data_IF_861827722193
#
_entry.id   IF_861827722193
#
_cell.length_a   1.000
_cell.length_b   1.000
_cell.length_c   1.000
_cell.angle_alpha   90.00
_cell.angle_beta   90.00
_cell.angle_gamma   90.00
#
_symmetry.space_group_name_H-M   'P 1'
#
loop_
_entity.id
_entity.type
_entity.pdbx_description
1 polymer ?
#
# COMPACT_ATOMS: atom_id res chain seq x y z
N UNK A 1 -0.25 22.47 51.09
CA UNK A 1 -0.46 23.56 50.86
C UNK A 1 -2.13 23.31 50.47
N UNK A 2 -3.11 23.74 51.17
CA UNK A 2 -4.61 23.86 50.23
C UNK A 2 -4.74 25.22 49.10
N UNK A 3 -5.34 24.89 47.95
CA UNK A 3 -6.25 26.09 47.50
C UNK A 3 -7.04 25.20 46.16
N UNK A 4 -8.26 25.28 47.16
CA UNK A 4 -9.87 26.47 47.00
C UNK A 4 -10.29 26.73 45.38
N UNK A 5 -11.23 25.86 45.67
CA UNK A 5 -12.54 25.81 44.13
C UNK A 5 -12.53 27.64 43.92
N UNK A 6 -12.49 27.30 42.57
CA UNK A 6 -13.93 28.69 41.95
C UNK A 6 -14.74 27.66 41.01
N UNK A 7 -16.06 27.59 41.63
CA UNK A 7 -17.24 27.20 40.45
C UNK A 7 -17.67 28.78 39.92
N UNK A 8 -17.77 28.63 38.98
CA UNK A 8 -18.79 29.53 38.12
C UNK A 8 -19.86 29.34 37.26
N UNK A 9 -20.65 29.41 37.78
CA UNK A 9 -22.06 29.08 37.25
C UNK A 9 -22.44 29.87 36.61
N UNK A 10 -22.81 29.90 35.09
CA UNK A 10 -23.75 30.65 34.25
C UNK A 10 -25.19 30.57 33.71
N UNK A 11 -25.94 30.66 33.45
CA UNK A 11 -27.43 30.45 33.30
C UNK A 11 -27.35 30.70 31.81
N UNK A 12 -28.58 29.84 31.45
CA UNK A 12 -28.87 29.19 30.27
C UNK A 12 -30.01 30.51 29.70
N UNK A 13 -29.71 30.84 28.38
CA UNK A 13 -30.85 31.48 27.82
C UNK A 13 -31.16 30.22 26.80
N UNK A 14 -32.25 29.84 26.52
CA UNK A 14 -33.32 28.92 25.63
C UNK A 14 -33.74 29.82 24.13
N UNK A 15 -33.21 29.67 23.37
CA UNK A 15 -33.89 30.79 21.97
C UNK A 15 -34.15 28.84 21.28
N UNK A 16 -35.03 28.82 20.63
CA UNK A 16 -35.40 27.89 19.71
C UNK A 16 -35.34 28.13 18.48
N UNK A 17 -34.61 27.77 17.59
CA UNK A 17 -34.05 28.22 16.12
C UNK A 17 -34.90 26.27 15.55
N UNK A 18 -35.33 25.68 15.14
CA UNK A 18 -35.72 25.02 14.31
C UNK A 18 -35.04 25.38 12.68
N UNK A 19 -34.31 24.33 12.74
CA UNK A 19 -33.44 23.95 11.29
C UNK A 19 -34.17 22.61 10.80
N UNK A 20 -35.04 22.37 9.90
CA UNK A 20 -35.34 21.50 8.77
C UNK A 20 -33.81 19.77 9.60
N UNK A 21 -34.50 18.82 9.21
CA UNK A 21 -33.22 17.70 8.97
C UNK A 21 -32.63 17.90 7.27
N UNK A 22 -31.47 18.45 7.16
CA UNK A 22 -30.90 18.88 5.66
C UNK A 22 -30.07 17.29 6.29
N UNK A 23 -30.86 16.83 5.52
CA UNK A 23 -29.72 15.48 5.25
C UNK A 23 -28.16 15.19 5.17
N UNK A 24 -27.66 14.63 5.64
CA UNK A 24 -25.83 14.65 5.75
C UNK A 24 -25.66 14.02 4.30
N UNK A 25 -25.43 14.68 3.12
CA UNK A 25 -24.87 13.82 2.78
C UNK A 25 -23.88 13.76 2.85
N UNK A 26 -23.33 12.19 3.11
CA UNK A 26 -21.86 11.80 3.07
C UNK A 26 -21.24 12.22 1.67
N UNK A 27 -20.04 13.44 1.78
CA UNK A 27 -19.38 12.98 0.58
C UNK A 27 -19.25 11.12 0.47
N UNK A 28 -19.76 10.66 -0.81
CA UNK A 28 -19.85 9.17 -0.93
C UNK A 28 -17.98 9.11 -0.63
N UNK A 29 -17.64 8.16 0.10
CA UNK A 29 -16.44 7.52 0.05
C UNK A 29 -15.97 7.44 -1.20
N UNK A 30 -15.65 7.81 -2.19
CA UNK A 30 -15.14 7.44 -3.52
C UNK A 30 -14.29 6.25 -2.51
N UNK A 31 -14.81 5.20 -2.61
CA UNK A 31 -13.54 4.07 -3.17
C UNK A 31 -13.31 4.56 -4.18
N UNK A 32 -11.86 4.42 -4.41
CA UNK A 32 -11.22 4.62 -5.86
C UNK A 32 -11.20 3.14 -6.54
N UNK A 33 -11.92 3.28 -7.41
CA UNK A 33 -12.71 2.22 -8.13
C UNK A 33 -11.83 2.98 -9.28
N UNK A 34 -11.17 1.40 -9.59
CA UNK A 34 -10.90 1.36 -11.18
C UNK A 34 -9.17 2.01 -11.51
N UNK A 35 -8.72 1.28 -12.04
CA UNK A 35 -8.31 1.26 -13.20
C UNK A 35 -7.21 2.60 -13.37
N UNK A 36 -6.44 3.48 -12.93
CA UNK A 36 -5.97 4.72 -12.93
C UNK A 36 -5.73 5.33 -14.95
N UNK A 37 -5.32 3.90 -15.02
CA UNK A 37 -4.40 4.58 -16.93
C UNK A 37 -4.76 2.79 -17.75
N UNK A 38 -5.19 3.02 -18.54
CA UNK A 38 -5.45 1.77 -19.26
C UNK A 38 -5.03 2.05 -21.03
N UNK A 39 -4.07 1.66 -21.96
CA UNK A 39 -3.27 1.38 -22.69
C UNK A 39 -4.63 0.61 -23.81
N UNK A 40 -4.83 1.54 -25.04
CA UNK A 40 -5.63 1.22 -25.96
C UNK A 40 -5.66 -0.41 -26.74
N UNK A 41 -4.73 -0.83 -26.50
CA UNK A 41 -4.63 -2.47 -26.28
C UNK A 41 -5.50 -3.37 -25.68
N UNK A 42 -5.86 -2.86 -25.22
CA UNK A 42 -7.39 -3.62 -23.84
C UNK A 42 -8.82 -4.00 -24.28
N UNK A 43 -8.78 -3.81 -25.70
CA UNK A 43 -10.12 -3.79 -26.44
C UNK A 43 -10.23 -5.26 -27.39
N UNK A 44 -8.71 -6.02 -27.49
CA UNK A 44 -8.78 -6.79 -28.47
C UNK A 44 -8.46 -7.92 -27.45
N UNK A 45 -7.79 -9.46 -28.29
CA UNK A 45 -6.78 -10.34 -27.76
C UNK A 45 -5.45 -9.85 -27.49
N UNK A 46 -5.29 -10.28 -26.44
CA UNK A 46 -3.33 -10.26 -25.54
C UNK A 46 -3.22 -10.29 -26.80
N UNK A 47 -1.78 -9.19 -27.78
CA UNK A 47 -1.17 -9.75 -28.68
C UNK A 47 0.34 -9.49 -28.27
N UNK A 48 1.39 -10.54 -28.23
CA UNK A 48 2.71 -10.33 -27.90
C UNK A 48 2.82 -11.59 -26.70
N UNK A 49 4.29 -11.73 -26.52
CA UNK A 49 4.35 -12.78 -24.94
C UNK A 49 4.40 -11.34 -23.61
N UNK A 50 3.25 -11.72 -22.87
CA UNK A 50 2.91 -10.86 -21.56
C UNK A 50 3.89 -10.89 -20.35
N UNK A 51 4.76 -12.07 -20.74
CA UNK A 51 6.27 -12.51 -19.92
C UNK A 51 7.22 -11.42 -20.15
N UNK A 52 7.39 -11.46 -21.18
CA UNK A 52 8.49 -10.06 -21.72
C UNK A 52 7.39 -8.55 -21.86
N UNK A 53 6.98 -8.60 -21.46
CA UNK A 53 5.97 -6.99 -21.26
C UNK A 53 6.15 -6.84 -20.37
N UNK A 54 5.62 -7.44 -19.36
CA UNK A 54 5.88 -7.94 -17.33
C UNK A 54 7.54 -7.67 -17.16
N UNK A 55 8.09 -8.19 -18.40
CA UNK A 55 9.51 -7.84 -17.62
C UNK A 55 10.41 -6.78 -18.44
N UNK A 56 10.30 -5.90 -19.45
CA UNK A 56 10.39 -5.13 -19.79
C UNK A 56 9.94 -3.88 -18.53
N UNK A 57 8.52 -3.98 -18.69
CA UNK A 57 8.10 -3.15 -17.63
C UNK A 57 8.71 -2.91 -15.89
N UNK A 58 8.96 -4.26 -15.77
CA UNK A 58 9.65 -4.35 -14.79
C UNK A 58 11.14 -3.55 -14.54
N UNK A 59 11.76 -3.98 -15.37
CA UNK A 59 13.13 -3.46 -15.35
C UNK A 59 13.39 -2.01 -15.69
N UNK A 60 12.38 -1.30 -16.63
CA UNK A 60 12.46 0.07 -16.83
C UNK A 60 11.76 1.06 -15.56
N UNK A 61 11.15 0.28 -14.84
CA UNK A 61 10.07 0.77 -13.49
C UNK A 61 11.27 0.81 -12.40
N UNK A 62 12.13 -0.42 -12.74
CA UNK A 62 13.11 0.02 -11.37
C UNK A 62 13.91 0.57 -11.75
N UNK A 63 14.35 0.86 -12.71
CA UNK A 63 15.77 1.54 -13.21
C UNK A 63 15.48 3.49 -13.26
N UNK A 64 14.33 3.71 -13.82
CA UNK A 64 13.67 5.10 -13.93
C UNK A 64 13.08 5.63 -13.35
N UNK A 65 12.03 5.05 -12.71
CA UNK A 65 10.96 5.14 -12.09
C UNK A 65 11.11 4.57 -10.55
N UNK A 66 11.78 4.54 -9.97
CA UNK A 66 12.11 3.84 -8.44
C UNK A 66 10.79 4.50 -7.49
N UNK A 67 10.71 5.96 -7.85
CA UNK A 67 9.82 6.60 -6.62
C UNK A 67 8.67 6.26 -6.81
N UNK A 68 8.01 5.89 -8.10
CA UNK A 68 6.65 5.58 -8.31
C UNK A 68 6.59 3.65 -8.83
N UNK A 69 7.42 3.44 -9.06
CA UNK A 69 6.96 1.92 -10.02
C UNK A 69 6.78 1.43 -8.36
N UNK A 70 5.83 0.28 -8.36
CA UNK A 70 5.52 -0.77 -7.51
C UNK A 70 6.04 -2.32 -8.00
N UNK A 71 5.29 -2.41 -8.95
CA UNK A 71 5.73 -4.00 -9.42
C UNK A 71 5.26 -4.07 -10.65
N UNK A 72 4.93 -5.23 -11.28
CA UNK A 72 4.29 -5.06 -12.67
C UNK A 72 3.83 -6.99 -12.47
N UNK A 73 3.04 -7.39 -13.31
CA UNK A 73 2.63 -9.19 -13.20
C UNK A 73 1.40 -9.31 -14.56
N UNK A 74 2.10 -10.34 -14.84
CA UNK A 74 0.80 -10.97 -15.63
C UNK A 74 -0.64 -10.84 -15.16
N UNK A 75 -1.94 -10.48 -15.21
CA UNK A 75 -2.95 -10.18 -14.97
C UNK A 75 -3.97 -11.44 -15.84
N UNK A 76 -5.25 -11.58 -15.51
CA UNK A 76 -6.44 -12.08 -16.68
C UNK A 76 -6.25 -11.28 -18.11
N UNK A 77 -6.12 -10.09 -18.02
CA UNK A 77 -6.50 -9.39 -19.23
C UNK A 77 -5.34 -8.56 -19.74
N UNK A 78 -4.13 -9.06 -18.78
CA UNK A 78 -3.06 -8.34 -19.96
C UNK A 78 -1.71 -7.91 -18.60
N UNK A 79 -1.51 -7.27 -18.86
CA UNK A 79 0.16 -7.01 -18.16
C UNK A 79 -0.90 -5.63 -17.02
N UNK A 80 -0.92 -6.21 -15.46
CA UNK A 80 -1.11 -5.25 -14.37
C UNK A 80 0.27 -3.87 -13.60
N UNK A 81 0.15 -3.00 -13.71
CA UNK A 81 1.53 -3.00 -13.06
C UNK A 81 0.81 -1.56 -11.81
N UNK A 82 1.61 -2.08 -10.87
CA UNK A 82 1.23 -1.05 -9.90
C UNK A 82 2.08 -0.18 -9.48
N UNK A 83 1.20 1.09 -9.42
CA UNK A 83 2.44 2.28 -8.96
C UNK A 83 1.71 3.52 -8.37
N UNK A 84 2.57 4.57 -7.70
CA UNK A 84 2.09 5.34 -7.08
C UNK A 84 2.07 6.80 -8.19
N UNK A 85 0.92 7.53 -8.14
CA UNK A 85 0.54 8.58 -9.17
C UNK A 85 1.93 9.10 -9.83
N UNK A 86 1.89 9.28 -11.28
CA UNK A 86 3.35 9.43 -11.91
C UNK A 86 2.49 9.39 -13.34
N UNK A 87 2.71 11.15 -13.68
CA UNK A 87 2.36 10.88 -14.84
C UNK A 87 3.42 10.82 -16.46
N UNK A 88 4.90 11.01 -15.98
CA UNK A 88 6.07 10.48 -16.48
C UNK A 88 6.03 8.86 -16.79
N UNK A 89 5.62 7.74 -15.63
CA UNK A 89 5.42 6.57 -16.09
C UNK A 89 4.35 6.25 -17.06
N UNK A 90 2.62 7.07 -16.39
CA UNK A 90 1.75 6.83 -17.27
C UNK A 90 2.31 6.87 -19.00
N UNK A 91 2.82 8.25 -19.30
CA UNK A 91 2.96 9.02 -20.69
C UNK A 91 4.05 7.70 -21.20
N UNK A 92 4.65 6.93 -20.51
CA UNK A 92 6.09 6.12 -21.03
C UNK A 92 4.92 5.02 -21.08
N UNK A 93 4.35 3.99 -20.61
CA UNK A 93 3.68 2.87 -20.56
C UNK A 93 2.53 3.03 -21.84
N UNK A 94 1.84 4.18 -21.71
CA UNK A 94 0.77 4.08 -22.68
C UNK A 94 1.23 4.71 -24.06
N UNK A 95 2.73 5.47 -24.41
CA UNK A 95 3.31 5.52 -25.73
C UNK A 95 4.06 4.12 -25.43
N UNK A 96 4.75 3.53 -25.15
CA UNK A 96 5.50 2.13 -25.34
C UNK A 96 4.57 0.85 -25.58
N UNK A 97 3.27 0.82 -25.20
CA UNK A 97 2.69 -0.39 -24.87
C UNK A 97 1.64 -0.03 -25.86
N UNK A 98 1.45 1.02 -26.49
CA UNK A 98 -0.34 1.19 -27.32
C UNK A 98 -0.38 0.18 -27.43
N UNK A 99 -0.21 -0.74 -27.78
CA UNK A 99 -0.98 -1.68 -28.37
C UNK A 99 -1.34 -3.14 -27.70
N UNK A 100 -0.51 -2.89 -26.86
CA UNK A 100 -0.39 -3.91 -25.56
C UNK A 100 -1.20 -3.83 -24.67
N UNK A 101 -2.11 -5.02 -24.37
CA UNK A 101 -3.22 -4.72 -23.10
C UNK A 101 -2.42 -4.13 -21.30
N UNK A 102 -1.84 -3.21 -21.15
CA UNK A 102 -1.17 -2.92 -19.82
C UNK A 102 -2.14 -2.15 -18.93
N UNK A 103 -2.91 -2.65 -17.87
CA UNK A 103 -3.42 -1.71 -17.05
C UNK A 103 -2.60 -1.17 -15.74
N UNK A 104 -2.91 -0.03 -15.35
CA UNK A 104 -2.00 0.23 -14.55
C UNK A 104 -3.13 1.06 -12.81
N UNK A 105 -2.29 0.29 -12.25
CA UNK A 105 -3.00 0.18 -10.77
C UNK A 105 -2.41 1.49 -10.07
N UNK A 106 -2.94 2.06 -9.01
CA UNK A 106 -2.45 2.91 -7.88
C UNK A 106 -2.00 1.96 -6.79
N UNK A 107 -0.88 2.54 -6.38
CA UNK A 107 -0.02 1.60 -5.18
C UNK A 107 0.18 2.85 -4.29
N UNK A 108 -0.11 2.39 -2.95
CA UNK A 108 0.21 3.38 -1.78
C UNK A 108 1.84 3.63 -1.59
N UNK A 109 2.40 2.36 -2.15
CA UNK A 109 3.93 2.41 -2.12
C UNK A 109 4.93 1.74 -3.15
N UNK A 110 5.40 2.26 -2.95
CA UNK A 110 6.76 1.82 -4.58
C UNK A 110 7.50 0.90 -3.96
N UNK A 111 8.44 -0.07 -4.54
CA UNK A 111 9.17 -1.12 -4.73
C UNK A 111 10.20 -0.63 -4.00
N UNK A 112 10.57 0.45 -4.11
CA UNK A 112 12.16 0.69 -3.02
C UNK A 112 11.48 1.59 -2.14
N UNK A 113 10.17 1.95 -1.58
CA UNK A 113 9.93 1.69 -0.59
C UNK A 113 9.87 0.36 0.59
N UNK A 114 9.01 -0.70 -0.36
CA UNK A 114 9.01 -1.89 -0.01
C UNK A 114 10.23 -2.53 0.53
N UNK A 115 11.18 -2.37 -0.23
CA UNK A 115 12.64 -3.03 -0.55
C UNK A 115 13.49 -2.62 0.94
N UNK A 116 12.98 -0.80 1.14
CA UNK A 116 13.52 -0.21 2.29
C UNK A 116 12.92 -0.76 3.47
N UNK A 117 11.58 -1.31 3.77
CA UNK A 117 11.34 -1.77 4.32
C UNK A 117 11.41 -3.75 4.93
N UNK A 118 11.48 -4.11 3.87
CA UNK A 118 12.19 -5.36 3.68
C UNK A 118 13.28 -5.43 4.65
N UNK A 119 14.47 -4.66 3.79
CA UNK A 119 15.57 -4.81 4.48
C UNK A 119 15.80 -4.09 6.05
N UNK A 120 15.42 -3.50 6.58
CA UNK A 120 15.17 -3.20 8.04
C UNK A 120 13.99 -4.21 8.88
N UNK A 121 13.71 -5.02 8.01
CA UNK A 121 13.13 -6.43 8.78
C UNK A 121 14.23 -7.21 9.03
N UNK A 122 15.24 -7.36 7.89
CA UNK A 122 16.18 -8.69 7.73
C UNK A 122 17.24 -8.08 9.02
N UNK A 123 17.13 -6.67 9.17
CA UNK A 123 18.67 -5.82 9.76
C UNK A 123 18.19 -6.04 10.94
N UNK A 124 16.96 -6.25 11.25
CA UNK A 124 16.59 -6.28 12.85
C UNK A 124 16.41 -8.09 13.35
N UNK A 125 16.81 -9.29 12.56
CA UNK A 125 16.81 -10.46 13.03
C UNK A 125 17.24 -10.31 14.13
N UNK A 126 18.44 -10.48 14.52
CA UNK A 126 19.18 -10.36 15.85
C UNK A 126 17.92 -9.96 17.38
N UNK A 127 17.78 -8.64 16.07
CA UNK A 127 16.88 -8.20 17.79
C UNK A 127 15.56 -8.91 17.95
N UNK A 128 15.25 -9.38 16.94
CA UNK A 128 13.92 -10.59 17.23
C UNK A 128 13.94 -11.84 18.29
N UNK A 129 15.31 -12.26 17.63
CA UNK A 129 15.68 -13.55 18.08
C UNK A 129 16.04 -13.40 19.66
N UNK A 130 16.19 -12.01 19.92
CA UNK A 130 16.17 -11.98 21.34
C UNK A 130 15.43 -11.49 21.91
N UNK A 131 13.96 -11.13 21.07
CA UNK A 131 12.88 -10.75 21.77
C UNK A 131 12.27 -12.67 21.66
N UNK A 132 13.26 -13.58 21.01
CA UNK A 132 12.48 -14.90 21.62
C UNK A 132 11.47 -15.28 20.20
N UNK A 133 11.43 -14.16 18.72
CA UNK A 133 10.58 -14.64 17.68
C UNK A 133 11.57 -14.91 16.41
N UNK A 134 11.14 -15.90 16.25
CA UNK A 134 12.20 -16.36 15.01
C UNK A 134 11.55 -15.93 13.37
N UNK A 135 12.25 -14.85 12.43
CA UNK A 135 11.47 -14.99 11.64
C UNK A 135 12.36 -15.71 10.85
N UNK A 136 11.41 -16.32 10.04
CA UNK A 136 11.13 -17.49 9.12
C UNK A 136 11.83 -17.59 7.64
N UNK A 137 10.95 -16.26 7.36
CA UNK A 137 10.64 -15.51 6.06
C UNK A 137 10.41 -14.12 5.83
N UNK A 138 10.95 -13.16 5.08
CA UNK A 138 10.32 -11.69 4.33
C UNK A 138 10.28 -11.87 3.39
N UNK A 139 9.03 -11.05 3.14
CA UNK A 139 8.85 -11.04 1.40
C UNK A 139 8.00 -9.57 1.40
N UNK A 140 8.10 -9.67 0.42
CA UNK A 140 7.14 -7.94 -0.39
C UNK A 140 5.98 -8.28 -1.01
N UNK A 141 4.71 -7.84 -0.73
CA UNK A 141 3.98 -7.77 -1.72
C UNK A 141 3.78 -6.55 -2.01
N UNK A 142 4.17 -6.49 -3.41
CA UNK A 142 3.61 -5.07 -4.19
C UNK A 142 1.96 -5.07 -4.17
N UNK A 143 1.24 -6.15 -4.54
CA UNK A 143 0.00 -5.93 -4.85
C UNK A 143 -0.58 -5.25 -3.74
N UNK A 144 -0.73 -6.16 -2.62
CA UNK A 144 -0.89 -5.27 -1.16
C UNK A 144 -0.37 -4.62 -0.53
N UNK A 145 0.94 -3.96 -0.77
CA UNK A 145 1.73 -3.06 -0.49
C UNK A 145 2.35 -3.32 0.83
N UNK A 146 2.43 -4.05 0.93
CA UNK A 146 2.61 -4.87 2.39
C UNK A 146 4.22 -5.64 2.68
N UNK A 147 4.99 -5.67 3.54
CA UNK A 147 6.08 -6.43 3.74
C UNK A 147 5.94 -7.67 4.69
N UNK A 148 5.64 -8.93 4.13
CA UNK A 148 5.11 -10.10 4.58
C UNK A 148 6.21 -10.32 5.93
N UNK A 149 6.06 -11.15 6.69
CA UNK A 149 7.16 -11.48 7.35
C UNK A 149 6.23 -13.49 8.49
N UNK A 150 7.21 -13.98 7.55
CA UNK A 150 7.11 -15.57 7.98
C UNK A 150 7.22 -16.06 9.99
N UNK A 151 6.28 -16.04 10.60
CA UNK A 151 7.28 -16.64 11.93
C UNK A 151 5.62 -17.49 12.35
N UNK A 152 6.23 -18.96 13.50
CA UNK A 152 5.76 -19.28 14.52
C UNK A 152 5.08 -18.53 15.71
N UNK A 153 5.42 -17.15 15.83
CA UNK A 153 5.28 -16.61 16.97
C UNK A 153 4.59 -15.47 16.93
N UNK A 154 3.17 -15.78 15.92
CA UNK A 154 2.97 -14.56 15.33
C UNK A 154 1.73 -13.48 16.67
N UNK A 155 1.08 -14.71 17.42
CA UNK A 155 0.91 -13.38 18.49
C UNK A 155 1.35 -12.89 19.52
N UNK A 156 2.67 -13.51 19.55
CA UNK A 156 4.07 -12.47 20.27
C UNK A 156 4.42 -11.86 19.73
N UNK A 157 4.59 -12.01 18.50
CA UNK A 157 5.28 -11.14 17.18
C UNK A 157 4.74 -9.84 17.05
N UNK A 158 3.16 -9.49 16.74
CA UNK A 158 1.93 -8.82 16.42
C UNK A 158 2.17 -7.44 17.42
N UNK A 159 2.24 -7.58 18.68
CA UNK A 159 2.25 -6.15 19.32
C UNK A 159 3.69 -5.37 19.22
N UNK A 160 4.74 -6.60 18.87
CA UNK A 160 6.37 -6.11 19.22
C UNK A 160 6.55 -5.10 17.62
N UNK A 161 5.96 -6.05 16.27
CA UNK A 161 6.41 -5.43 15.10
C UNK A 161 5.47 -4.10 15.07
N UNK A 162 4.01 -4.12 15.64
CA UNK A 162 2.88 -2.94 15.21
C UNK A 162 3.93 -1.75 15.68
N UNK A 163 4.69 -2.05 16.91
CA UNK A 163 5.29 -0.54 18.06
C UNK A 163 6.48 -0.09 17.33
N UNK A 164 7.49 -1.35 16.43
CA UNK A 164 8.78 -1.24 15.94
C UNK A 164 8.67 -0.25 14.73
N UNK A 165 7.75 -1.04 13.84
CA UNK A 165 7.64 -0.38 12.44
C UNK A 165 6.38 0.46 12.03
N UNK A 166 6.62 1.43 13.01
CA UNK A 166 5.76 2.74 12.39
C UNK A 166 5.92 3.67 11.27
N UNK A 167 5.01 4.10 10.30
CA UNK A 167 5.10 4.74 9.17
C UNK A 167 5.44 4.10 8.20
N UNK A 168 5.17 4.55 6.94
CA UNK A 168 5.93 3.83 5.91
C UNK A 168 5.04 2.36 5.22
N UNK A 169 5.57 1.55 4.48
CA UNK A 169 4.95 0.44 3.98
C UNK A 169 4.56 -0.73 5.65
N UNK A 170 3.64 -1.22 6.02
CA UNK A 170 2.95 -1.70 7.51
C UNK A 170 3.95 -3.73 6.92
N UNK A 171 3.75 -3.96 8.12
CA UNK A 171 4.55 -5.09 8.50
C UNK A 171 3.54 -5.93 8.42
N UNK A 172 3.00 -7.22 7.93
CA UNK A 172 2.11 -8.20 8.29
C UNK A 172 2.67 -9.66 8.62
N UNK A 173 2.17 -10.30 9.79
CA UNK A 173 2.61 -11.45 9.96
C UNK A 173 1.90 -12.80 9.38
N UNK A 174 2.44 -13.69 8.94
CA UNK A 174 1.66 -14.75 8.57
C UNK A 174 2.64 -16.05 9.49
N UNK A 175 1.71 -16.71 9.55
CA UNK A 175 2.14 -18.49 10.07
C UNK A 175 2.89 -19.20 9.23
N UNK A 176 4.41 -19.24 9.47
CA UNK A 176 5.36 -20.07 8.71
C UNK A 176 6.31 -20.78 9.88
N UNK A 177 5.56 -22.01 9.53
CA UNK A 177 7.11 -23.01 9.62
C UNK A 177 8.48 -22.68 9.59
N UNK A 178 9.53 -23.13 10.28
CA UNK A 178 10.70 -22.83 9.58
C UNK A 178 11.04 -23.70 8.56
N UNK A 179 12.11 -23.77 7.50
CA UNK A 179 12.09 -24.27 6.21
C UNK A 179 13.14 -25.90 6.35
#
# INVERSE_FOLDING_TARGET
>A
MRRVLMVTLLLALAACSEAGPSSPVSPGASGASGVAVRTAGCGGSPSGDLVDVAAQIGSKGEADFAAAFAGARVGEEGVEVYRKPSAELDAWITATFATTCVLVHDARFSAAELAKRYQQVGEDNVYWSEQGVHVNSVSSDFVRGVVVVGTQEVDKARPLFAARYTGGPPVELVDEAPA
#
